data_IF_526508048346
#
_entry.id   IF_526508048346
#
_cell.length_a   1.000
_cell.length_b   1.000
_cell.length_c   1.000
_cell.angle_alpha   90.00
_cell.angle_beta   90.00
_cell.angle_gamma   90.00
#
_symmetry.space_group_name_H-M   'P 1'
#
loop_
_entity.id
_entity.type
_entity.pdbx_description
1 polymer ?
#
# COMPACT_ATOMS: atom_id res chain seq x y z
N UNK A 1 24.18 -10.76 4.73
CA UNK A 1 23.02 -10.39 5.92
C UNK A 1 22.81 -8.97 4.86
N UNK A 2 21.91 -8.44 5.49
CA UNK A 2 21.72 -6.99 4.37
C UNK A 2 21.79 -5.93 5.85
N UNK A 3 22.68 -5.19 5.44
CA UNK A 3 23.16 -4.25 6.28
C UNK A 3 22.40 -2.58 6.67
N UNK A 4 21.56 -2.76 5.57
CA UNK A 4 21.11 -1.09 5.46
C UNK A 4 19.30 -1.75 4.79
N UNK A 5 18.15 -1.52 5.40
CA UNK A 5 16.75 -1.10 4.73
C UNK A 5 16.58 0.21 4.31
N UNK A 6 15.70 0.52 3.25
CA UNK A 6 15.21 1.82 2.99
C UNK A 6 13.99 1.50 2.97
N UNK A 7 12.81 2.09 3.15
CA UNK A 7 11.69 1.93 3.21
C UNK A 7 11.13 3.36 3.03
N UNK A 8 10.48 3.77 1.11
CA UNK A 8 9.99 5.14 0.92
C UNK A 8 8.78 4.73 0.64
N UNK A 9 7.35 5.09 1.38
CA UNK A 9 5.95 5.01 1.61
C UNK A 9 5.51 3.94 0.48
N UNK A 10 5.43 2.67 1.37
CA UNK A 10 4.83 1.43 0.38
C UNK A 10 3.68 1.11 1.35
N UNK A 11 3.06 1.06 0.48
CA UNK A 11 1.30 0.80 1.25
C UNK A 11 0.97 0.01 -0.66
N UNK A 12 0.67 -1.29 0.01
CA UNK A 12 0.85 -1.74 -1.62
C UNK A 12 -0.73 -1.85 -1.91
N UNK A 13 -1.16 -0.78 -1.65
CA UNK A 13 -3.07 -0.72 -2.17
C UNK A 13 -3.18 0.37 -3.28
N UNK A 14 -3.23 -0.60 -4.75
CA UNK A 14 -3.10 -0.36 -6.08
C UNK A 14 -4.86 -0.20 -5.94
N UNK A 15 -6.14 0.62 -5.86
CA UNK A 15 -7.16 0.51 -5.85
C UNK A 15 -7.44 0.21 -7.62
N UNK A 16 -8.20 -0.93 -8.50
CA UNK A 16 -8.49 -1.14 -9.18
C UNK A 16 -9.70 0.54 -9.51
N UNK A 17 -9.28 1.11 -10.97
CA UNK A 17 -10.58 2.60 -11.00
C UNK A 17 -11.46 1.96 -10.56
N UNK A 18 -12.33 3.21 -10.57
CA UNK A 18 -13.71 3.03 -10.10
C UNK A 18 -14.21 2.88 -11.59
N UNK A 19 -14.85 1.52 -12.23
CA UNK A 19 -15.31 1.18 -13.01
C UNK A 19 -16.39 -0.30 -12.66
N UNK A 20 -15.98 -0.97 -12.07
CA UNK A 20 -16.55 -2.05 -11.53
C UNK A 20 -17.97 -2.06 -10.80
N UNK A 21 -18.58 -1.88 -11.35
CA UNK A 21 -20.58 -1.72 -10.59
C UNK A 21 -19.98 -2.88 -9.37
N UNK A 22 -19.96 -1.98 -8.18
CA UNK A 22 -20.57 -2.48 -6.86
C UNK A 22 -21.45 -3.56 -7.04
N UNK A 23 -21.85 -4.69 -6.76
CA UNK A 23 -23.39 -5.20 -6.24
C UNK A 23 -24.02 -4.53 -5.81
N UNK A 24 -25.48 -4.36 -5.54
CA UNK A 24 -25.97 -3.58 -5.02
C UNK A 24 -25.84 -3.71 -3.83
N UNK A 25 -25.84 -2.08 -3.40
CA UNK A 25 -25.64 -2.02 -1.80
C UNK A 25 -27.10 -2.13 -0.86
N UNK A 26 -26.63 -3.47 0.16
CA UNK A 26 -27.71 -3.89 0.56
C UNK A 26 -27.60 -2.77 2.11
N UNK A 27 -28.46 -1.92 1.61
CA UNK A 27 -28.82 -0.79 2.92
C UNK A 27 -29.78 -1.66 3.51
N UNK A 28 -28.99 -2.21 4.43
CA UNK A 28 -30.48 -2.56 5.75
C UNK A 28 -30.70 -1.48 6.50
N UNK A 29 -32.37 -0.88 6.24
CA UNK A 29 -32.97 -0.02 6.76
C UNK A 29 -32.68 -0.84 8.58
N UNK A 30 -32.17 0.06 9.64
CA UNK A 30 -32.54 0.15 10.67
C UNK A 30 -33.73 -0.06 11.29
N UNK A 31 -34.24 -0.77 11.25
CA UNK A 31 -35.57 -1.33 12.57
C UNK A 31 -34.93 -0.64 14.34
N UNK A 32 -36.38 0.43 14.65
CA UNK A 32 -35.82 0.55 15.72
C UNK A 32 -36.85 -0.37 16.99
N UNK A 33 -35.70 -0.86 18.15
CA UNK A 33 -36.56 -2.18 18.78
C UNK A 33 -35.71 -2.21 20.06
N UNK A 34 -36.06 -1.37 20.78
CA UNK A 34 -35.69 -2.07 22.28
C UNK A 34 -33.88 -2.30 23.24
N UNK A 35 -33.92 -1.45 23.78
CA UNK A 35 -33.04 -1.57 25.59
C UNK A 35 -33.61 -2.68 25.41
N UNK A 36 -31.99 -3.70 25.94
CA UNK A 36 -31.72 -4.53 26.65
C UNK A 36 -30.29 -4.52 27.53
N UNK A 37 -29.81 -4.16 28.46
CA UNK A 37 -28.84 -4.18 29.05
C UNK A 37 -28.20 -5.68 29.35
N UNK A 38 -26.52 -5.96 28.70
CA UNK A 38 -25.85 -6.28 29.52
C UNK A 38 -24.90 -6.23 29.42
N UNK A 39 -23.42 -5.31 30.16
CA UNK A 39 -22.13 -5.19 29.76
C UNK A 39 -21.11 -5.99 29.58
N UNK A 40 -20.17 -5.97 29.04
CA UNK A 40 -18.58 -6.62 28.67
C UNK A 40 -18.58 -8.02 27.77
N UNK A 41 -19.73 -8.16 27.25
CA UNK A 41 -19.55 -9.24 25.49
C UNK A 41 -19.24 -8.40 24.26
N UNK A 42 -19.47 -6.99 24.41
CA UNK A 42 -19.75 -6.31 22.80
C UNK A 42 -18.27 -6.00 22.23
N UNK A 43 -17.12 -6.15 22.42
CA UNK A 43 -16.32 -5.47 21.86
C UNK A 43 -15.68 -6.62 21.16
N UNK A 44 -15.83 -8.10 21.55
CA UNK A 44 -15.27 -9.70 21.23
C UNK A 44 -16.34 -9.38 19.86
N UNK A 45 -17.67 -9.12 19.77
CA UNK A 45 -18.84 -9.82 18.67
C UNK A 45 -18.09 -8.53 17.27
N UNK A 46 -17.96 -7.63 17.53
CA UNK A 46 -17.93 -6.87 16.63
C UNK A 46 -16.29 -7.12 15.53
N UNK A 47 -15.32 -7.36 16.45
CA UNK A 47 -14.21 -7.93 15.91
C UNK A 47 -14.67 -9.53 15.27
N UNK A 48 -15.30 -10.06 15.16
CA UNK A 48 -15.39 -11.33 15.19
C UNK A 48 -16.24 -11.03 13.95
N UNK A 49 -17.57 -9.92 13.95
CA UNK A 49 -18.27 -10.00 12.57
C UNK A 49 -17.45 -9.06 11.70
N UNK A 50 -16.59 -7.99 11.57
CA UNK A 50 -15.48 -7.90 11.11
C UNK A 50 -14.53 -8.94 10.43
N UNK A 51 -13.82 -9.71 11.12
CA UNK A 51 -13.39 -10.69 10.51
C UNK A 51 -14.49 -11.62 9.40
N UNK A 52 -15.36 -12.06 9.76
CA UNK A 52 -16.09 -12.69 8.88
C UNK A 52 -16.73 -12.10 7.59
N UNK A 53 -17.17 -10.68 7.95
CA UNK A 53 -17.42 -9.69 6.45
C UNK A 53 -15.89 -9.53 5.56
N UNK A 54 -14.86 -9.45 6.53
CA UNK A 54 -13.54 -9.43 5.78
C UNK A 54 -13.42 -10.77 5.03
N UNK A 55 -13.65 -12.39 5.77
CA UNK A 55 -13.34 -13.72 5.10
C UNK A 55 -14.28 -13.67 3.46
N UNK A 56 -15.44 -13.39 3.70
CA UNK A 56 -16.43 -13.61 3.03
C UNK A 56 -16.43 -12.48 1.60
N UNK A 57 -15.93 -11.44 1.52
CA UNK A 57 -15.58 -10.23 0.70
C UNK A 57 -14.49 -11.13 0.41
N UNK A 58 -13.16 -11.59 0.65
CA UNK A 58 -11.78 -12.38 -0.59
C UNK A 58 -12.59 -13.17 -0.78
N UNK A 59 -13.59 -14.42 -0.11
CA UNK A 59 -14.21 -14.92 -0.96
C UNK A 59 -14.62 -15.00 -2.45
N UNK A 60 -15.89 -13.59 -2.13
CA UNK A 60 -16.81 -13.21 -2.83
C UNK A 60 -15.90 -12.36 -4.43
N UNK A 61 -14.36 -12.06 -3.79
CA UNK A 61 -13.15 -11.55 -4.58
C UNK A 61 -12.73 -12.47 -5.71
N UNK A 62 -12.56 -13.82 -4.74
CA UNK A 62 -12.12 -15.05 -5.69
C UNK A 62 -13.11 -15.37 -6.51
N UNK A 63 -14.01 -15.63 -6.10
CA UNK A 63 -14.99 -16.12 -7.39
C UNK A 63 -15.09 -15.05 -8.26
N UNK A 64 -15.15 -14.18 -8.24
CA UNK A 64 -14.98 -12.73 -8.88
C UNK A 64 -14.20 -13.31 -10.31
N UNK A 65 -12.83 -13.36 -9.27
CA UNK A 65 -11.38 -13.39 -10.18
C UNK A 65 -11.62 -14.57 -10.91
N UNK A 66 -11.58 -15.85 -10.83
CA UNK A 66 -12.24 -17.01 -11.33
C UNK A 66 -13.12 -17.02 -12.44
N UNK A 67 -14.21 -16.43 -11.86
CA UNK A 67 -15.12 -16.01 -13.40
C UNK A 67 -14.59 -15.64 -14.72
N UNK A 68 -13.29 -14.23 -14.29
CA UNK A 68 -12.60 -13.39 -15.15
C UNK A 68 -11.59 -14.43 -15.93
N UNK A 69 -11.56 -15.24 -15.26
CA UNK A 69 -9.98 -16.07 -15.83
C UNK A 69 -9.58 -16.45 -16.92
N UNK A 70 -11.04 -16.89 -17.80
CA UNK A 70 -11.19 -17.09 -19.46
C UNK A 70 -11.08 -15.93 -20.38
N UNK A 71 -11.06 -14.95 -19.70
CA UNK A 71 -11.49 -13.80 -20.44
C UNK A 71 -10.18 -13.12 -21.29
N UNK A 72 -10.58 -12.83 -22.56
CA UNK A 72 -9.33 -12.72 -23.06
C UNK A 72 -8.63 -10.99 -22.31
N UNK A 73 -7.35 -10.59 -22.50
CA UNK A 73 -7.16 -9.88 -21.86
C UNK A 73 -7.15 -8.05 -22.85
N UNK A 74 -8.09 -7.35 -21.93
CA UNK A 74 -8.12 -6.49 -22.81
C UNK A 74 -7.17 -5.39 -23.28
N UNK A 75 -7.27 -5.11 -24.51
CA UNK A 75 -5.87 -4.60 -25.54
C UNK A 75 -6.60 -3.17 -25.53
N UNK A 76 -5.57 -2.59 -24.95
CA UNK A 76 -5.43 -0.67 -24.67
C UNK A 76 -4.83 0.12 -25.96
N UNK A 77 -5.10 0.85 -26.48
CA UNK A 77 -3.93 1.77 -27.35
C UNK A 77 -2.87 2.14 -26.47
N UNK A 78 -1.81 3.04 -26.67
CA UNK A 78 -0.88 3.91 -25.30
C UNK A 78 -1.70 4.66 -24.76
N UNK A 79 -2.37 5.65 -25.02
CA UNK A 79 -3.25 6.73 -24.63
C UNK A 79 -4.19 6.32 -23.64
N UNK A 80 -5.16 5.05 -23.79
CA UNK A 80 -6.04 5.03 -23.44
C UNK A 80 -5.44 3.93 -22.38
N UNK A 81 -4.43 3.63 -22.22
CA UNK A 81 -3.78 2.88 -21.39
C UNK A 81 -3.02 3.64 -19.81
N UNK A 82 -2.24 5.02 -20.51
CA UNK A 82 -2.09 6.01 -19.81
C UNK A 82 -3.34 6.36 -19.06
N UNK A 83 -4.44 6.82 -19.30
CA UNK A 83 -5.23 7.84 -19.14
C UNK A 83 -6.07 6.67 -17.75
N UNK A 84 -6.37 5.39 -18.27
CA UNK A 84 -6.20 4.59 -17.07
C UNK A 84 -5.53 4.70 -15.84
N UNK A 85 -4.71 4.68 -16.37
CA UNK A 85 -3.21 4.73 -14.76
C UNK A 85 -3.33 5.83 -14.28
N UNK A 86 -3.36 6.78 -14.95
CA UNK A 86 -3.73 8.27 -14.56
C UNK A 86 -5.06 8.20 -13.68
N UNK A 87 -6.19 8.21 -14.01
CA UNK A 87 -6.88 8.04 -13.37
C UNK A 87 -7.60 7.13 -12.06
N UNK A 88 -6.44 6.02 -12.18
CA UNK A 88 -6.50 4.99 -10.98
C UNK A 88 -5.12 5.82 -9.77
N UNK A 89 -4.60 6.61 -10.55
CA UNK A 89 -3.39 7.10 -9.27
C UNK A 89 -3.52 8.42 -9.46
N UNK A 90 -4.04 9.72 -8.86
CA UNK A 90 -4.16 10.66 -9.27
C UNK A 90 -3.12 11.76 -9.28
N UNK A 91 -2.34 11.51 -8.50
CA UNK A 91 -0.83 11.73 -7.97
C UNK A 91 0.38 11.61 -8.77
N UNK A 92 0.06 10.77 -9.67
CA UNK A 92 1.33 9.87 -11.03
C UNK A 92 1.51 11.12 -11.65
N UNK A 93 2.50 11.85 -11.86
CA UNK A 93 2.39 12.50 -13.50
C UNK A 93 2.48 11.78 -14.70
N UNK A 94 2.20 12.45 -15.59
CA UNK A 94 2.45 11.98 -17.12
C UNK A 94 3.74 11.10 -17.77
N UNK A 95 4.20 11.87 -17.16
CA UNK A 95 5.85 11.23 -17.33
C UNK A 95 6.07 9.91 -16.90
N UNK A 96 5.68 10.14 -15.35
CA UNK A 96 6.15 8.77 -14.23
C UNK A 96 5.26 7.47 -14.58
N UNK A 97 4.03 8.19 -15.15
CA UNK A 97 2.79 6.94 -15.99
C UNK A 97 3.23 6.65 -17.18
N UNK A 98 4.21 7.50 -17.73
CA UNK A 98 4.66 6.53 -19.22
C UNK A 98 5.83 4.99 -18.95
N UNK A 99 6.33 5.97 -17.81
CA UNK A 99 7.31 5.07 -16.96
C UNK A 99 7.12 3.71 -16.85
N UNK A 100 6.32 3.71 -16.06
CA UNK A 100 5.16 2.68 -15.64
C UNK A 100 4.73 1.83 -16.42
N UNK A 101 4.59 2.24 -17.87
CA UNK A 101 3.60 1.48 -18.79
C UNK A 101 4.83 0.99 -19.39
N UNK A 102 5.82 1.22 -19.68
CA UNK A 102 7.35 0.56 -20.06
C UNK A 102 7.38 -0.63 -19.73
N UNK A 103 7.37 -0.87 -18.60
CA UNK A 103 8.02 -2.10 -17.83
C UNK A 103 6.38 -2.99 -17.45
N UNK A 104 5.21 -1.87 -17.16
CA UNK A 104 3.57 -2.93 -16.57
C UNK A 104 2.80 -2.81 -17.72
N UNK A 105 3.65 -3.17 -19.15
CA UNK A 105 2.42 -3.38 -20.10
C UNK A 105 3.26 -4.00 -21.10
N UNK A 106 2.54 -5.08 -22.13
CA UNK A 106 3.42 -5.60 -22.99
C UNK A 106 2.42 -5.33 -24.24
N UNK A 107 3.55 -4.92 -25.24
CA UNK A 107 2.78 -4.58 -26.87
C UNK A 107 2.30 -5.81 -27.09
N UNK A 108 1.56 -5.65 -28.03
CA UNK A 108 0.61 -6.90 -28.19
C UNK A 108 -0.40 -6.09 -29.90
N UNK A 109 -0.57 -7.43 -31.08
CA UNK A 109 -1.09 -6.66 -32.01
C UNK A 109 -2.38 -6.10 -31.46
N UNK A 110 -2.78 -4.78 -31.94
CA UNK A 110 -3.69 -3.75 -31.92
C UNK A 110 -3.39 -2.70 -30.35
N UNK A 111 -2.16 -2.91 -29.58
CA UNK A 111 -2.19 -1.94 -28.56
C UNK A 111 -1.11 -2.63 -27.68
N UNK A 112 -1.99 -2.64 -26.12
CA UNK A 112 -1.18 -2.71 -25.19
C UNK A 112 -1.80 -3.50 -24.38
N UNK A 113 -1.38 -4.32 -23.63
CA UNK A 113 -2.14 -5.44 -22.62
C UNK A 113 -1.21 -4.87 -21.41
N UNK A 114 -1.84 -4.70 -19.84
CA UNK A 114 -1.34 -4.80 -18.73
C UNK A 114 -0.66 -5.64 -18.10
N UNK A 115 0.56 -5.86 -18.09
CA UNK A 115 1.20 -7.03 -17.42
C UNK A 115 1.07 -7.51 -16.04
N UNK A 116 -0.17 -7.43 -15.82
CA UNK A 116 -0.39 -8.11 -14.09
C UNK A 116 -1.33 -9.13 -14.38
N UNK A 117 -0.96 -10.10 -13.30
CA UNK A 117 -2.08 -11.28 -13.12
C UNK A 117 -2.80 -10.88 -12.09
N UNK A 118 -4.19 -11.41 -12.43
CA UNK A 118 -5.48 -10.94 -12.43
C UNK A 118 -5.91 -11.10 -11.16
N UNK A 119 -5.47 -12.57 -10.63
CA UNK A 119 -5.20 -12.64 -8.98
C UNK A 119 -4.95 -11.73 -8.11
N UNK A 120 -3.52 -10.78 -8.48
CA UNK A 120 -3.16 -9.90 -7.51
C UNK A 120 -3.97 -8.54 -7.72
N UNK A 121 -5.12 -8.67 -8.41
CA UNK A 121 -6.33 -7.65 -7.84
C UNK A 121 -7.54 -8.21 -6.66
N UNK A 122 -7.67 -9.55 -6.35
CA UNK A 122 -8.14 -10.36 -5.34
C UNK A 122 -7.24 -9.64 -4.24
N UNK A 123 -8.13 -8.66 -3.34
CA UNK A 123 -7.33 -8.46 -1.95
C UNK A 123 -7.51 -9.66 -0.91
N UNK A 124 -6.54 -10.36 -0.52
CA UNK A 124 -6.66 -11.01 0.88
C UNK A 124 -6.21 -9.46 1.79
N UNK A 125 -7.18 -9.37 2.46
CA UNK A 125 -7.05 -8.17 3.75
C UNK A 125 -7.62 -8.90 5.02
N UNK A 126 -6.55 -9.73 5.09
CA UNK A 126 -6.40 -9.63 6.79
C UNK A 126 -4.51 -9.72 6.98
N UNK A 127 -4.54 -8.21 6.63
CA UNK A 127 -2.73 -8.34 7.59
C UNK A 127 -2.79 -8.80 8.73
N UNK A 128 -2.04 -9.24 9.25
CA UNK A 128 -1.73 -9.93 10.51
C UNK A 128 -1.71 -8.33 10.91
N UNK A 129 -2.49 -8.70 12.45
CA UNK A 129 -2.59 -7.47 13.47
C UNK A 129 -1.30 -6.75 13.96
N UNK A 130 -1.60 -5.21 14.21
CA UNK A 130 0.09 -4.48 13.96
C UNK A 130 0.48 -4.50 14.98
N UNK A 131 0.38 -5.13 16.16
CA UNK A 131 0.98 -5.83 17.22
C UNK A 131 1.69 -7.13 16.22
N UNK A 132 1.62 -7.97 15.66
CA UNK A 132 2.80 -8.97 15.01
C UNK A 132 3.39 -8.58 14.12
N UNK A 133 3.01 -6.99 13.40
CA UNK A 133 3.71 -6.27 12.85
C UNK A 133 4.79 -6.02 13.32
N UNK A 134 4.80 -5.15 14.44
CA UNK A 134 5.40 -4.34 15.40
C UNK A 134 6.47 -5.29 15.83
N UNK A 135 6.05 -6.66 16.11
CA UNK A 135 7.16 -7.57 16.29
C UNK A 135 8.25 -8.30 15.45
N UNK A 136 7.39 -8.00 14.00
CA UNK A 136 9.10 -8.24 13.24
C UNK A 136 10.00 -7.11 12.98
N UNK A 137 8.93 -5.73 13.24
CA UNK A 137 10.21 -4.83 12.99
C UNK A 137 11.53 -4.92 14.30
N UNK A 138 10.99 -5.25 16.02
CA UNK A 138 11.89 -5.95 16.93
C UNK A 138 13.01 -6.28 16.09
N UNK A 139 12.92 -7.23 15.49
CA UNK A 139 14.18 -8.43 14.62
C UNK A 139 15.08 -8.05 13.78
N UNK A 140 14.48 -6.53 13.04
CA UNK A 140 15.60 -5.76 12.27
C UNK A 140 17.01 -5.38 13.07
N UNK A 141 17.86 -5.65 12.79
CA UNK A 141 19.37 -5.70 13.21
C UNK A 141 19.72 -4.35 12.15
N UNK A 142 19.70 -3.80 11.30
CA UNK A 142 19.89 -3.25 9.82
C UNK A 142 19.79 -1.75 10.38
N UNK A 143 20.91 -0.99 9.62
CA UNK A 143 20.44 0.34 9.66
C UNK A 143 19.03 0.81 8.83
N UNK A 144 18.06 1.28 9.49
CA UNK A 144 16.74 1.24 8.94
C UNK A 144 16.29 3.37 8.50
N UNK A 145 16.16 3.45 6.82
CA UNK A 145 15.85 4.57 6.64
C UNK A 145 14.50 4.27 6.19
N UNK A 146 13.13 5.38 6.41
CA UNK A 146 11.79 5.11 6.87
C UNK A 146 11.69 6.67 5.78
N UNK A 147 11.34 6.84 5.17
CA UNK A 147 10.98 8.02 4.13
C UNK A 147 9.03 8.45 4.59
N UNK A 148 8.80 9.27 4.43
CA UNK A 148 7.14 9.24 4.68
C UNK A 148 6.63 10.58 3.88
N UNK A 149 5.57 10.68 3.26
CA UNK A 149 5.40 11.41 2.89
C UNK A 149 4.27 12.65 3.21
N UNK A 150 4.19 13.84 3.11
CA UNK A 150 3.09 14.48 4.11
C UNK A 150 1.33 14.36 3.42
N UNK A 151 1.39 14.40 2.22
CA UNK A 151 0.10 14.00 1.26
C UNK A 151 -0.01 12.49 0.82
N UNK A 152 0.86 11.57 1.42
CA UNK A 152 0.49 10.31 1.08
C UNK A 152 -0.17 9.25 2.11
N UNK A 153 0.16 8.13 1.65
CA UNK A 153 -0.86 7.07 2.37
C UNK A 153 -0.98 6.61 3.75
N UNK A 154 0.34 7.58 4.53
CA UNK A 154 0.72 7.56 6.10
C UNK A 154 0.67 9.30 6.54
N UNK A 155 -0.14 9.75 5.62
CA UNK A 155 0.37 11.49 6.19
C UNK A 155 -0.73 12.27 7.20
N UNK A 156 -0.76 13.10 7.74
CA UNK A 156 -1.35 13.40 9.40
C UNK A 156 -2.96 13.22 8.56
N UNK A 157 -4.14 12.39 9.03
CA UNK A 157 -5.26 12.19 8.59
C UNK A 157 -5.43 11.39 7.70
N UNK A 158 -4.56 10.51 7.14
CA UNK A 158 -4.71 9.73 5.94
C UNK A 158 -4.90 8.40 6.22
N UNK A 159 -5.49 7.12 5.82
CA UNK A 159 -5.92 6.16 6.21
C UNK A 159 -5.06 5.24 7.38
N UNK A 160 -4.07 5.26 7.11
CA UNK A 160 -3.31 4.37 7.84
C UNK A 160 -1.95 4.91 8.30
N UNK A 161 -2.41 6.56 8.96
CA UNK A 161 -1.81 7.12 10.30
C UNK A 161 -1.55 6.67 11.34
N UNK A 162 -1.97 6.21 11.85
CA UNK A 162 -2.51 5.24 13.31
C UNK A 162 -1.16 4.30 13.25
N UNK A 163 -1.60 3.46 12.13
CA UNK A 163 -0.47 2.48 12.14
C UNK A 163 0.68 2.61 11.99
N UNK A 164 1.22 4.29 10.82
CA UNK A 164 2.30 4.48 10.95
C UNK A 164 3.05 5.27 12.07
N UNK A 165 1.93 5.64 13.54
CA UNK A 165 2.76 5.62 14.43
C UNK A 165 2.88 4.68 15.21
N UNK A 166 2.12 3.60 15.26
CA UNK A 166 2.77 2.50 16.11
C UNK A 166 3.97 1.90 15.74
N UNK A 167 4.22 1.20 13.94
CA UNK A 167 5.09 1.30 13.37
C UNK A 167 6.17 1.57 13.51
N UNK A 168 6.50 3.51 13.52
CA UNK A 168 7.45 3.93 13.54
C UNK A 168 8.20 4.19 15.23
N UNK A 169 7.20 3.92 15.93
CA UNK A 169 7.25 3.52 17.48
C UNK A 169 8.38 2.58 17.53
N UNK A 170 7.35 1.14 17.30
CA UNK A 170 8.08 0.24 17.03
C UNK A 170 9.70 0.19 16.75
N UNK A 171 10.28 0.73 15.78
CA UNK A 171 11.84 0.94 14.87
C UNK A 171 12.48 1.87 16.17
N UNK A 172 11.62 3.14 16.18
CA UNK A 172 12.44 3.92 17.56
C UNK A 172 12.95 2.95 18.82
N UNK A 173 12.04 2.46 18.92
CA UNK A 173 12.49 1.40 20.58
C UNK A 173 13.77 0.14 20.19
N UNK A 174 13.09 -0.20 19.17
CA UNK A 174 13.98 -1.19 18.84
C UNK A 174 15.45 -1.06 17.98
N UNK A 175 15.84 -0.27 16.75
CA UNK A 175 16.66 0.12 16.13
C UNK A 175 17.42 1.35 16.78
N UNK A 176 17.22 2.36 17.58
CA UNK A 176 17.27 3.36 18.00
C UNK A 176 18.60 4.31 17.14
N UNK A 177 19.27 3.92 17.75
CA UNK A 177 20.47 4.91 16.71
C UNK A 177 20.24 4.64 15.03
N UNK A 178 19.74 3.15 14.62
CA UNK A 178 19.99 2.91 13.53
C UNK A 178 18.81 3.04 12.46
N UNK A 179 17.71 3.76 13.44
CA UNK A 179 16.92 4.22 12.76
C UNK A 179 16.49 5.43 12.28
N UNK A 180 16.32 6.44 11.28
CA UNK A 180 16.36 7.59 10.09
C UNK A 180 14.86 7.39 9.99
N UNK A 181 14.47 8.98 10.39
CA UNK A 181 12.83 8.31 10.15
C UNK A 181 12.75 10.19 9.03
N UNK A 182 12.25 10.07 8.44
CA UNK A 182 12.00 11.38 7.33
C UNK A 182 10.86 12.00 6.82
N UNK A 183 10.51 12.78 7.28
CA UNK A 183 8.88 13.30 6.83
C UNK A 183 9.19 14.16 5.71
N UNK A 184 8.76 13.99 4.64
CA UNK A 184 9.41 15.17 3.52
C UNK A 184 7.77 15.69 2.82
N UNK A 185 7.66 16.96 1.52
CA UNK A 185 6.50 17.32 1.22
C UNK A 185 6.40 16.16 0.39
N UNK A 186 4.81 16.48 -0.43
CA UNK A 186 4.99 15.36 -1.54
C UNK A 186 3.81 14.68 -1.41
N UNK A 187 3.55 13.77 -2.40
CA UNK A 187 2.57 12.48 -2.31
C UNK A 187 3.54 11.27 -2.42
N UNK A 188 2.88 9.90 -2.45
CA UNK A 188 3.30 9.03 -2.19
C UNK A 188 4.10 8.42 -3.48
N UNK A 189 3.62 9.51 -5.30
CA UNK A 189 4.91 9.26 -5.87
C UNK A 189 6.17 9.81 -6.12
N UNK A 190 6.49 10.79 -5.21
CA UNK A 190 6.90 11.40 -4.95
C UNK A 190 8.63 10.99 -5.78
N UNK A 191 9.11 9.96 -4.80
CA UNK A 191 10.24 9.19 -5.38
C UNK A 191 10.38 9.01 -7.17
N UNK A 192 9.11 8.88 -7.91
CA UNK A 192 9.15 8.93 -9.07
C UNK A 192 8.65 9.92 -9.85
N UNK A 193 7.76 10.90 -9.12
CA UNK A 193 7.73 11.81 -9.54
C UNK A 193 9.31 13.03 -9.98
N UNK A 194 9.58 13.10 -9.02
CA UNK A 194 11.08 13.75 -8.47
C UNK A 194 11.86 13.38 -7.91
N UNK A 195 12.70 11.77 -8.33
CA UNK A 195 13.50 11.24 -8.15
C UNK A 195 15.34 11.66 -7.27
N UNK A 196 14.98 13.23 -8.17
CA UNK A 196 16.15 13.33 -7.81
C UNK A 196 16.18 13.88 -6.07
N UNK A 197 15.13 14.67 -5.56
CA UNK A 197 14.67 14.77 -4.13
C UNK A 197 15.18 13.48 -2.97
N UNK A 198 14.28 12.67 -3.42
CA UNK A 198 14.46 11.19 -3.02
C UNK A 198 16.32 11.02 -2.91
N UNK A 199 16.51 10.64 -4.17
CA UNK A 199 17.54 10.57 -4.11
C UNK A 199 19.01 10.35 -3.18
N UNK A 200 18.74 12.13 -3.17
CA UNK A 200 19.55 13.08 -2.21
C UNK A 200 20.00 12.38 -0.48
N UNK A 201 18.32 12.31 -0.30
CA UNK A 201 18.27 11.76 1.16
C UNK A 201 18.68 10.31 0.61
N UNK A 202 18.55 9.24 0.59
CA UNK A 202 18.84 7.68 0.19
C UNK A 202 20.19 8.27 -0.03
N UNK A 203 21.46 8.72 -0.74
CA UNK A 203 22.59 9.18 -1.05
C UNK A 203 23.33 8.99 0.31
N UNK A 204 22.48 10.14 1.14
CA UNK A 204 23.33 10.38 2.50
C UNK A 204 23.14 9.47 3.26
N UNK A 205 22.39 8.70 3.63
CA UNK A 205 21.79 7.67 4.57
C UNK A 205 22.62 6.46 3.56
N UNK A 206 23.02 5.98 2.82
CA UNK A 206 23.84 4.93 2.03
C UNK A 206 25.20 5.38 2.51
N UNK A 207 25.93 6.45 2.54
CA UNK A 207 26.85 7.21 2.68
C UNK A 207 27.37 7.33 4.22
N UNK A 208 26.47 7.05 5.27
CA UNK A 208 26.49 7.42 6.82
C UNK A 208 27.31 5.71 6.96
N UNK A 209 28.30 6.26 7.67
CA UNK A 209 29.71 5.22 8.08
C UNK A 209 30.91 4.44 7.06
N UNK A 210 30.39 5.18 6.15
CA UNK A 210 31.69 5.12 4.91
C UNK A 210 32.94 5.92 4.91
N UNK A 211 32.65 6.96 5.51
CA UNK A 211 33.98 7.57 5.86
C UNK A 211 34.79 7.00 7.32
N UNK A 212 33.95 6.28 8.22
CA UNK A 212 34.66 5.92 9.09
C UNK A 212 35.19 4.68 8.98
N UNK A 213 34.91 4.05 7.95
CA UNK A 213 36.02 2.70 7.54
C UNK A 213 37.13 2.84 6.84
N UNK A 214 36.84 4.30 5.76
CA UNK A 214 38.19 4.53 5.24
C UNK A 214 39.67 5.33 5.93
N UNK A 215 39.37 5.46 7.41
CA UNK A 215 40.38 6.13 7.98
C UNK A 215 40.94 5.11 9.06
N UNK A 216 41.15 3.58 8.67
CA UNK A 216 41.75 2.31 9.72
C UNK A 216 42.91 1.45 8.77
#
# INVERSE_FOLDING_TARGET
MVDKLILVESSGLFPAPQGYMRGPEVFRKQTPGSQSATGDALPHLEEWEKLLIGSRTVIENMMDVEAKQHQAPKVYNSEEALQRLLKANSHLTEESGKILLERGATKVPGGLVYSRDVRATSHVNSPAPLQYQANYVKKIQADVLMIVTQDGLFGIGAIYYDSLAIISEAFRASCKQHFQFVNIPGNHFIHLNEPEFVAGIISTFLNKNKSLKANL
#
